data_IF_481024352055
#
_entry.id   IF_481024352055
#
_cell.length_a   1.000
_cell.length_b   1.000
_cell.length_c   1.000
_cell.angle_alpha   90.00
_cell.angle_beta   90.00
_cell.angle_gamma   90.00
#
_symmetry.space_group_name_H-M   'P 1'
#
loop_
_entity.id
_entity.type
_entity.pdbx_description
1 polymer ?
#
# COMPACT_ATOMS: atom_id res chain seq x y z
N UNK A 1 -28.85 -20.31 -1.05
CA UNK A 1 -29.49 -19.31 -0.95
C UNK A 1 -28.46 -18.03 -1.33
N UNK A 2 -28.65 -17.42 -2.41
CA UNK A 2 -27.71 -16.35 -3.05
C UNK A 2 -28.29 -15.26 -2.14
N UNK A 3 -27.07 -14.72 -1.58
CA UNK A 3 -27.27 -13.71 -0.51
C UNK A 3 -27.01 -12.26 -1.48
N UNK A 4 -28.27 -11.55 -1.54
CA UNK A 4 -28.40 -10.27 -2.31
C UNK A 4 -27.93 -9.60 -1.76
N UNK A 5 -26.81 -8.69 -2.12
CA UNK A 5 -26.43 -7.66 -1.04
C UNK A 5 -27.59 -6.48 -1.01
N UNK A 6 -28.36 -6.36 0.30
CA UNK A 6 -28.93 -5.10 0.55
C UNK A 6 -28.28 -3.68 0.03
N UNK A 7 -29.08 -2.94 -1.27
CA UNK A 7 -28.25 -1.84 -1.26
C UNK A 7 -29.02 -0.90 -0.17
N UNK A 8 -28.43 -0.54 0.51
CA UNK A 8 -28.47 0.39 1.39
C UNK A 8 -28.37 1.65 0.83
N UNK A 9 -28.44 2.42 0.57
CA UNK A 9 -28.03 4.07 -0.07
C UNK A 9 -27.09 4.11 -1.39
N UNK A 10 -26.79 4.84 -1.60
CA UNK A 10 -26.15 5.01 -3.11
C UNK A 10 -24.32 5.56 -2.60
N UNK A 11 -24.24 5.56 -1.30
CA UNK A 11 -23.30 6.74 -0.52
C UNK A 11 -22.54 5.71 0.62
N UNK A 12 -23.02 4.94 1.21
CA UNK A 12 -21.72 4.28 2.36
C UNK A 12 -22.37 3.16 2.66
N UNK A 13 -22.55 2.19 1.97
CA UNK A 13 -23.03 0.75 2.12
C UNK A 13 -22.04 -0.08 1.22
N UNK A 14 -21.37 0.31 0.64
CA UNK A 14 -19.99 -0.27 0.18
C UNK A 14 -18.81 -1.35 1.20
N UNK A 15 -19.16 -0.85 2.13
CA UNK A 15 -18.30 -1.17 3.29
C UNK A 15 -19.06 -2.36 4.52
N UNK A 16 -20.24 -1.76 4.03
CA UNK A 16 -21.26 -2.77 4.92
C UNK A 16 -21.70 -4.24 4.21
N UNK A 17 -21.66 -3.76 2.63
CA UNK A 17 -21.70 -4.63 2.03
C UNK A 17 -20.87 -5.61 1.87
N UNK A 18 -19.53 -5.49 1.87
CA UNK A 18 -18.35 -6.25 1.94
C UNK A 18 -18.38 -6.44 2.95
N UNK A 19 -18.94 -6.35 4.09
CA UNK A 19 -18.30 -7.28 5.35
C UNK A 19 -19.55 -8.65 5.36
N UNK A 20 -20.28 -8.24 4.55
CA UNK A 20 -21.61 -9.48 4.59
C UNK A 20 -21.10 -10.15 3.06
N UNK A 21 -20.34 -10.18 2.48
CA UNK A 21 -19.36 -10.89 1.30
C UNK A 21 -18.34 -12.40 1.87
N UNK A 22 -19.06 -13.16 1.27
CA UNK A 22 -17.69 -14.34 1.74
C UNK A 22 -16.26 -13.98 1.61
N UNK A 23 -15.36 -14.32 2.57
CA UNK A 23 -14.03 -13.56 2.68
C UNK A 23 -13.10 -13.34 1.41
N UNK A 24 -13.56 -14.58 0.55
CA UNK A 24 -12.60 -14.73 -0.92
C UNK A 24 -13.44 -13.96 -1.89
N UNK A 25 -14.48 -12.99 -1.18
CA UNK A 25 -15.21 -11.89 -2.54
C UNK A 25 -15.23 -11.10 -1.46
N UNK A 26 -14.46 -10.43 -0.91
CA UNK A 26 -14.03 -9.09 -0.16
C UNK A 26 -12.98 -8.44 -0.81
N UNK A 27 -13.08 -7.55 -0.90
CA UNK A 27 -11.71 -6.22 -1.20
C UNK A 27 -11.03 -6.48 -0.27
N UNK A 28 -9.54 -6.15 -0.68
CA UNK A 28 -8.45 -6.60 0.44
C UNK A 28 -8.73 -5.64 1.53
N UNK A 29 -9.30 -4.13 1.06
CA UNK A 29 -9.75 -3.01 2.58
C UNK A 29 -10.50 -3.55 3.58
N UNK A 30 -12.16 -4.63 3.05
CA UNK A 30 -12.74 -4.85 3.57
C UNK A 30 -12.59 -6.29 4.30
N UNK A 31 -11.38 -7.26 3.98
CA UNK A 31 -10.73 -7.64 4.73
C UNK A 31 -10.47 -7.71 6.53
N UNK A 32 -11.29 -8.32 7.53
CA UNK A 32 -10.99 -7.92 8.38
C UNK A 32 -9.37 -8.25 9.41
N UNK A 33 -8.82 -9.44 8.38
CA UNK A 33 -7.11 -9.78 8.29
C UNK A 33 -6.52 -9.16 7.77
N UNK A 34 -6.64 -8.31 6.71
CA UNK A 34 -5.56 -7.47 6.34
C UNK A 34 -4.68 -6.80 7.02
N UNK A 35 -3.16 -6.92 6.65
CA UNK A 35 -2.47 -6.26 6.82
C UNK A 35 -2.31 -4.66 6.72
N UNK A 36 -2.34 -3.66 7.79
CA UNK A 36 -2.51 -1.99 7.80
C UNK A 36 -0.84 -1.85 6.95
N UNK A 37 -0.81 -1.15 5.89
CA UNK A 37 0.28 -0.79 6.00
C UNK A 37 0.76 0.71 6.11
N UNK A 38 0.01 1.51 6.46
CA UNK A 38 0.25 2.49 7.28
C UNK A 38 -0.14 2.42 8.82
N UNK A 39 1.06 2.55 9.86
CA UNK A 39 0.69 2.69 10.96
C UNK A 39 0.89 3.83 11.88
N UNK A 40 -0.10 4.13 12.58
CA UNK A 40 -0.42 4.75 13.92
C UNK A 40 0.97 5.72 14.08
N UNK A 41 0.70 6.97 14.01
CA UNK A 41 1.96 8.09 14.41
C UNK A 41 2.94 8.82 13.16
N UNK A 42 1.43 8.05 11.98
CA UNK A 42 1.65 9.55 10.85
C UNK A 42 1.31 10.71 10.91
N UNK A 43 1.85 12.07 10.20
CA UNK A 43 0.97 13.10 10.25
C UNK A 43 0.37 13.47 9.52
N UNK A 44 -0.45 12.61 9.47
CA UNK A 44 -1.24 13.53 8.06
C UNK A 44 -2.72 14.04 8.28
N UNK A 45 -3.27 14.85 7.70
CA UNK A 45 -4.21 16.03 8.22
C UNK A 45 -5.47 14.79 8.78
N UNK A 46 -6.47 15.45 9.22
CA UNK A 46 -8.02 14.31 9.31
C UNK A 46 -8.64 14.82 8.09
N UNK A 47 -9.07 13.25 7.72
CA UNK A 47 -10.20 13.25 6.51
C UNK A 47 -9.04 13.11 5.30
N UNK A 48 -7.76 13.15 5.16
CA UNK A 48 -7.00 13.72 3.94
C UNK A 48 -7.04 12.32 2.93
N UNK A 49 -7.27 12.93 2.03
CA UNK A 49 -7.82 11.83 0.66
C UNK A 49 -6.26 11.27 0.40
N UNK A 50 -4.98 11.69 0.25
CA UNK A 50 -4.34 11.07 -0.08
C UNK A 50 -3.12 9.89 0.50
N UNK A 51 -3.42 10.21 1.91
CA UNK A 51 -3.22 9.19 2.80
C UNK A 51 -4.05 7.80 2.60
N UNK A 52 -5.28 8.06 2.43
CA UNK A 52 -6.59 6.85 2.48
C UNK A 52 -6.18 6.45 0.91
N UNK A 53 -5.69 6.91 -0.21
CA UNK A 53 -5.48 6.55 -1.29
C UNK A 53 -4.47 5.63 -1.22
N UNK A 54 -3.27 6.34 -0.67
CA UNK A 54 -1.76 5.65 -0.97
C UNK A 54 -2.14 4.77 -0.26
N UNK A 55 -2.78 4.38 1.46
CA UNK A 55 -2.76 3.40 2.17
C UNK A 55 -3.47 2.11 1.29
N UNK A 56 -4.59 2.54 0.89
CA UNK A 56 -5.62 1.22 -0.14
C UNK A 56 -4.60 1.04 -1.14
N UNK A 57 -3.59 1.51 -2.12
CA UNK A 57 -3.18 1.42 -3.03
C UNK A 57 -1.91 0.21 -2.52
N UNK A 58 -0.99 0.81 -1.32
CA UNK A 58 -0.22 -0.09 -0.53
C UNK A 58 -0.67 -1.52 -0.25
N UNK A 59 -1.50 -1.46 0.63
CA UNK A 59 -2.30 -2.55 0.98
C UNK A 59 -2.89 -3.29 -0.07
N UNK A 60 -3.05 -3.06 -0.89
CA UNK A 60 -3.54 -3.78 -1.90
C UNK A 60 -2.42 -4.55 -2.77
N UNK A 61 -0.97 -3.86 -3.09
CA UNK A 61 0.13 -3.99 -3.89
C UNK A 61 1.00 -5.10 -3.00
N UNK A 62 1.25 -5.04 -1.07
CA UNK A 62 1.42 -5.59 -0.13
C UNK A 62 0.82 -7.29 -0.01
N UNK A 63 -0.27 -7.11 -0.47
CA UNK A 63 -1.78 -8.25 -0.59
C UNK A 63 -0.79 -8.86 -2.16
N UNK A 64 -0.73 -8.21 -2.98
CA UNK A 64 -0.79 -8.89 -4.17
C UNK A 64 0.53 -9.63 -4.22
N UNK A 65 1.70 -8.81 -3.55
CA UNK A 65 3.07 -9.06 -3.79
C UNK A 65 3.76 -9.64 -2.49
N UNK A 66 2.87 -10.39 -1.68
CA UNK A 66 3.11 -11.45 -0.07
C UNK A 66 4.03 -10.83 0.26
N UNK A 67 3.96 -9.35 0.82
CA UNK A 67 4.71 -7.89 0.94
C UNK A 67 6.17 -7.97 0.82
N UNK A 68 6.72 -8.21 -0.42
CA UNK A 68 7.93 -8.32 -1.18
C UNK A 68 7.71 -7.56 -2.06
N UNK A 69 8.03 -6.05 -1.75
CA UNK A 69 7.30 -4.90 -2.17
C UNK A 69 8.51 -3.76 -1.58
N UNK A 70 9.04 -2.52 -2.21
CA UNK A 70 9.93 -1.97 -1.93
C UNK A 70 9.60 -0.40 -2.32
N UNK A 71 8.79 0.42 -1.96
CA UNK A 71 8.26 2.00 -2.41
C UNK A 71 9.51 2.94 -2.89
N UNK A 72 9.40 3.42 -3.96
CA UNK A 72 10.21 4.80 -3.93
C UNK A 72 9.13 6.02 -3.45
N UNK A 73 9.68 6.42 -2.94
CA UNK A 73 8.68 8.01 -2.96
C UNK A 73 9.21 9.24 -3.41
N UNK A 74 8.65 10.43 -4.18
CA UNK A 74 9.79 11.63 -4.18
C UNK A 74 8.70 12.32 -3.05
N UNK A 75 9.60 13.71 -2.49
CA UNK A 75 9.11 14.85 -1.60
C UNK A 75 7.76 15.59 -2.01
N UNK A 76 6.99 15.36 -1.17
CA UNK A 76 5.37 15.64 -0.88
C UNK A 76 4.85 15.46 0.59
N UNK A 77 3.39 15.99 -0.28
CA UNK A 77 2.63 15.50 0.76
C UNK A 77 2.57 13.93 1.52
N UNK A 78 2.70 13.35 0.59
CA UNK A 78 2.84 12.01 1.12
C UNK A 78 4.20 11.44 1.69
N UNK A 79 4.86 12.06 1.25
CA UNK A 79 6.35 11.85 2.46
C UNK A 79 6.29 12.61 3.55
N UNK A 80 5.59 14.00 3.38
CA UNK A 80 5.92 14.68 4.60
C UNK A 80 5.08 13.86 6.14
N UNK A 81 3.93 13.56 5.52
CA UNK A 81 2.98 12.60 6.95
C UNK A 81 3.33 11.78 7.59
N UNK A 82 4.12 10.70 6.39
CA UNK A 82 4.26 9.53 6.42
C UNK A 82 6.06 8.89 7.07
N UNK A 83 7.28 9.92 7.02
CA UNK A 83 8.27 10.03 7.51
C UNK A 83 8.55 10.92 8.99
N UNK A 84 7.88 10.38 10.24
CA UNK A 84 8.41 10.70 10.91
C UNK A 84 9.63 10.41 11.34
N UNK A 85 10.70 11.45 11.79
CA UNK A 85 12.14 11.32 11.94
C UNK A 85 12.29 10.09 13.30
N UNK A 86 12.74 9.01 13.07
CA UNK A 86 13.83 8.56 12.15
C UNK A 86 13.40 7.38 11.13
N UNK A 87 11.88 6.92 10.99
CA UNK A 87 11.79 6.40 10.52
C UNK A 87 10.55 6.54 9.69
N UNK A 88 9.98 5.90 9.14
CA UNK A 88 8.66 5.54 8.34
C UNK A 88 7.54 5.04 8.74
N UNK A 89 6.11 5.40 8.41
CA UNK A 89 5.03 5.06 8.82
C UNK A 89 4.62 3.70 8.30
N UNK A 90 4.93 3.55 7.07
CA UNK A 90 4.97 2.53 6.27
C UNK A 90 5.09 1.25 6.75
N UNK A 91 4.59 0.24 6.67
CA UNK A 91 5.35 -1.05 6.96
C UNK A 91 6.15 -1.83 5.84
N UNK A 92 6.30 -1.17 4.45
CA UNK A 92 7.08 -2.23 3.91
C UNK A 92 8.59 -1.09 3.63
N UNK A 93 9.96 -1.47 2.97
CA UNK A 93 10.81 -0.90 2.71
C UNK A 93 10.35 0.24 1.70
N UNK A 94 10.85 1.60 2.43
CA UNK A 94 10.75 3.01 1.93
C UNK A 94 11.51 3.52 1.63
N UNK A 95 11.85 4.49 0.43
CA UNK A 95 13.04 5.10 0.03
C UNK A 95 12.44 6.62 -0.39
N UNK A 96 12.83 7.65 -0.05
CA UNK A 96 12.70 8.71 0.03
C UNK A 96 13.63 9.39 -1.03
N UNK A 97 13.22 10.65 -2.05
CA UNK A 97 13.98 10.80 -3.06
C UNK A 97 13.69 12.36 -3.17
N UNK A 98 14.19 13.33 -4.34
CA UNK A 98 13.93 14.53 -4.73
C UNK A 98 12.27 14.58 -5.34
N UNK A 99 12.07 15.83 -5.33
CA UNK A 99 10.91 15.88 -6.07
C UNK A 99 11.23 15.77 -7.08
N UNK A 100 9.90 14.88 -8.03
CA UNK A 100 10.07 14.41 -9.12
C UNK A 100 10.47 13.03 -9.33
N UNK A 101 11.22 12.68 -8.72
CA UNK A 101 12.69 11.20 -8.93
C UNK A 101 11.90 9.96 -8.68
N UNK A 102 10.75 9.95 -7.67
CA UNK A 102 10.77 8.45 -7.60
C UNK A 102 10.63 7.42 -8.57
N UNK A 103 10.32 7.91 -9.84
CA UNK A 103 10.07 7.00 -10.78
C UNK A 103 11.12 6.86 -11.42
N UNK A 104 12.61 7.66 -11.44
CA UNK A 104 13.83 7.55 -11.33
C UNK A 104 14.68 6.25 -10.76
N UNK A 105 14.05 6.58 -9.47
CA UNK A 105 14.43 5.80 -8.20
C UNK A 105 13.98 4.29 -8.46
N UNK A 106 12.94 3.89 -8.28
CA UNK A 106 12.64 3.16 -8.81
C UNK A 106 12.58 2.02 -10.04
N UNK A 107 13.29 2.78 -11.01
CA UNK A 107 14.09 2.09 -11.57
C UNK A 107 15.15 1.59 -12.03
N UNK A 108 15.72 2.38 -11.08
CA UNK A 108 17.49 2.26 -10.60
C UNK A 108 17.32 0.82 -9.46
N UNK A 109 16.36 0.69 -8.43
CA UNK A 109 16.07 -0.01 -7.60
C UNK A 109 15.68 -1.18 -8.40
N UNK A 110 14.64 -1.17 -9.16
CA UNK A 110 14.36 -2.16 -10.39
C UNK A 110 15.55 -2.90 -11.04
N UNK A 111 16.11 -2.54 -11.58
CA UNK A 111 17.40 -3.22 -12.01
C UNK A 111 18.36 -3.50 -11.10
N UNK A 112 18.92 -3.02 -10.51
CA UNK A 112 19.65 -3.52 -9.01
C UNK A 112 19.22 -4.63 -8.82
N UNK A 113 17.72 -4.99 -8.18
CA UNK A 113 17.35 -6.27 -7.96
C UNK A 113 17.16 -7.36 -8.61
N UNK A 114 17.11 -7.13 -10.30
CA UNK A 114 17.19 -7.68 -11.45
C UNK A 114 18.41 -8.18 -11.46
N UNK A 115 19.76 -7.74 -11.10
CA UNK A 115 21.14 -8.29 -11.02
C UNK A 115 21.55 -8.93 -9.75
N UNK A 116 20.71 -8.35 -8.79
CA UNK A 116 20.88 -9.11 -7.78
C UNK A 116 20.58 -10.71 -7.67
N UNK A 117 19.15 -10.67 -8.49
CA UNK A 117 18.44 -12.16 -8.32
C UNK A 117 19.26 -12.71 -9.33
N UNK A 118 19.94 -12.35 -10.97
CA UNK A 118 20.91 -13.25 -11.48
C UNK A 118 21.85 -13.53 -11.04
N UNK A 119 22.86 -13.13 -9.73
CA UNK A 119 23.91 -13.40 -9.39
C UNK A 119 23.28 -14.32 -7.98
N UNK A 120 22.10 -14.59 -7.89
CA UNK A 120 21.70 -15.79 -7.03
C UNK A 120 21.34 -15.06 -5.46
N UNK A 121 22.13 -13.69 -5.41
CA UNK A 121 21.85 -13.06 -3.64
C UNK A 121 20.57 -12.57 -3.12
N UNK A 122 19.69 -13.11 -4.18
CA UNK A 122 17.79 -12.57 -3.45
C UNK A 122 17.27 -13.75 -4.71
N UNK A 123 16.40 -14.35 -3.79
CA UNK A 123 15.75 -15.49 -4.46
C UNK A 123 14.32 -14.90 -5.21
N UNK A 124 14.02 -14.27 -3.96
CA UNK A 124 12.17 -13.44 -3.97
C UNK A 124 11.94 -12.60 -4.91
N UNK A 125 10.97 -12.64 -5.33
CA UNK A 125 9.99 -11.82 -6.63
C UNK A 125 9.96 -10.58 -5.96
N UNK A 126 10.67 -9.56 -5.67
CA UNK A 126 10.15 -8.58 -5.05
C UNK A 126 10.31 -7.43 -6.09
N UNK A 127 8.90 -6.61 -5.56
CA UNK A 127 8.28 -5.86 -6.80
C UNK A 127 8.82 -4.17 -6.64
N UNK A 128 8.72 -3.23 -7.20
CA UNK A 128 9.40 -1.80 -7.06
C UNK A 128 8.00 -1.18 -7.49
#
# INVERSE_FOLDING_TARGET
MSFQPVKFYQTGTFTVGNRLLDPDQRSVQANMERTNSLNSGHRACQGCGEALGARYAIDAAMHATNKQLIAANATGCLEVFSTPYPETSWQIPWIHSLFGNAAAVATGIAAAMKVKRQKGEVTEDVRV
#
